data_IF_967215205612
#
_entry.id   IF_967215205612
#
_cell.length_a   1.000
_cell.length_b   1.000
_cell.length_c   1.000
_cell.angle_alpha   90.00
_cell.angle_beta   90.00
_cell.angle_gamma   90.00
#
_symmetry.space_group_name_H-M   'P 1'
#
loop_
_entity.id
_entity.type
_entity.pdbx_description
1 polymer ?
#
# COMPACT_ATOMS: atom_id res chain seq x y z
N UNK A 1 -2.20 -12.52 11.83
CA UNK A 1 -2.04 -13.75 12.77
C UNK A 1 -1.05 -14.61 12.38
N UNK A 2 0.16 -14.21 13.61
CA UNK A 2 1.58 -14.80 12.73
C UNK A 2 1.25 -16.76 13.30
N UNK A 3 0.42 -16.77 14.21
CA UNK A 3 0.09 -18.34 14.82
C UNK A 3 -0.78 -19.11 14.08
N UNK A 4 -0.07 -19.90 12.70
CA UNK A 4 -0.77 -20.67 12.15
C UNK A 4 0.11 -21.69 11.71
N UNK A 5 -0.34 -23.16 11.24
CA UNK A 5 0.22 -24.12 11.68
C UNK A 5 0.89 -24.39 9.79
N UNK A 6 1.39 -25.57 9.65
CA UNK A 6 1.75 -25.68 8.15
C UNK A 6 0.43 -26.23 7.41
N UNK A 7 -0.09 -26.77 8.20
CA UNK A 7 -1.72 -27.26 7.22
C UNK A 7 -2.36 -25.70 6.86
N UNK A 8 -2.58 -25.35 7.40
CA UNK A 8 -2.96 -24.10 7.62
C UNK A 8 -2.86 -22.64 6.70
N UNK A 9 -1.71 -22.58 6.97
CA UNK A 9 -0.73 -21.96 5.81
C UNK A 9 -0.42 -22.98 4.43
N UNK A 10 -0.81 -24.25 4.08
CA UNK A 10 -0.89 -25.07 3.18
C UNK A 10 -2.27 -24.97 2.54
N UNK A 11 -3.44 -24.77 3.32
CA UNK A 11 -4.84 -24.54 3.02
C UNK A 11 -5.10 -23.06 2.31
N UNK A 12 -4.36 -22.25 2.82
CA UNK A 12 -4.44 -20.79 2.63
C UNK A 12 -4.03 -20.31 1.22
N UNK A 13 -2.46 -21.37 0.89
CA UNK A 13 -1.92 -20.67 0.08
C UNK A 13 -2.63 -21.77 -1.61
N UNK A 14 -3.07 -22.46 -1.13
CA UNK A 14 -4.54 -23.46 -2.33
C UNK A 14 -5.35 -22.74 -2.23
N UNK A 15 -6.08 -22.21 -1.63
CA UNK A 15 -7.04 -21.62 -2.16
C UNK A 15 -7.18 -20.56 -2.65
N UNK A 16 -5.90 -19.44 -2.27
CA UNK A 16 -5.69 -18.43 -3.26
C UNK A 16 -4.27 -18.63 -4.39
N UNK A 17 -3.64 -19.48 -4.31
CA UNK A 17 -2.46 -19.57 -5.17
C UNK A 17 -1.38 -18.53 -5.36
N UNK A 18 -1.75 -17.17 -4.98
CA UNK A 18 -0.87 -16.02 -5.13
C UNK A 18 -1.42 -15.69 -3.62
N UNK A 19 -0.22 -15.24 -2.91
CA UNK A 19 -0.66 -14.83 -1.87
C UNK A 19 0.48 -13.90 -0.91
N UNK A 20 0.26 -12.71 -0.40
CA UNK A 20 1.27 -11.88 0.25
C UNK A 20 1.93 -12.08 1.63
N UNK A 21 2.74 -11.90 1.90
CA UNK A 21 3.47 -12.19 3.33
C UNK A 21 4.07 -10.80 3.72
N UNK A 22 4.22 -10.47 4.85
CA UNK A 22 4.56 -9.51 5.64
C UNK A 22 4.95 -9.48 6.51
N UNK A 23 6.30 -8.64 7.28
CA UNK A 23 6.57 -9.10 9.03
C UNK A 23 5.51 -7.71 9.91
N UNK A 24 5.40 -8.62 10.36
CA UNK A 24 4.51 -8.03 11.61
C UNK A 24 5.17 -6.47 12.06
N UNK A 25 6.17 -6.52 11.78
CA UNK A 25 6.89 -5.08 12.82
C UNK A 25 7.69 -4.09 11.93
N UNK A 26 7.76 -4.13 10.73
CA UNK A 26 8.51 -3.62 9.08
C UNK A 26 7.57 -2.24 8.71
N UNK A 27 8.05 -1.78 7.89
CA UNK A 27 7.65 -0.22 7.52
C UNK A 27 7.76 -0.15 6.42
N UNK A 28 7.22 1.09 5.40
CA UNK A 28 7.87 1.03 3.71
C UNK A 28 8.03 0.57 2.98
N UNK A 29 7.00 -0.37 3.08
CA UNK A 29 6.85 -2.35 2.44
C UNK A 29 8.22 -2.75 2.31
N UNK A 30 9.07 -3.25 3.15
CA UNK A 30 10.39 -3.36 3.36
C UNK A 30 10.12 -5.18 3.97
N UNK A 31 10.51 -6.37 3.29
CA UNK A 31 10.30 -7.56 3.42
C UNK A 31 9.08 -7.74 3.16
N UNK A 32 8.26 -7.34 2.50
CA UNK A 32 7.20 -7.91 1.33
C UNK A 32 7.86 -8.77 0.14
N UNK A 33 6.87 -9.74 0.39
CA UNK A 33 7.03 -10.68 -0.82
C UNK A 33 5.36 -11.37 -1.16
N UNK A 34 5.58 -11.30 -2.52
CA UNK A 34 4.55 -12.12 -3.10
C UNK A 34 4.83 -13.38 -3.45
N UNK A 35 4.04 -14.82 -3.32
CA UNK A 35 4.37 -16.01 -3.32
C UNK A 35 3.34 -16.03 -4.03
N UNK A 36 3.74 -16.73 -5.41
CA UNK A 36 3.08 -17.80 -6.74
C UNK A 36 3.38 -19.56 -6.41
N UNK A 37 2.06 -20.07 -5.72
CA UNK A 37 2.01 -21.46 -5.97
C UNK A 37 2.09 -22.23 -7.04
N UNK A 38 3.23 -22.80 -7.15
CA UNK A 38 3.73 -23.99 -8.28
C UNK A 38 3.70 -25.48 -7.32
N UNK A 39 3.13 -26.42 -7.34
CA UNK A 39 2.92 -27.57 -6.86
C UNK A 39 3.19 -27.61 -6.03
N UNK A 40 4.58 -27.74 -5.27
CA UNK A 40 4.93 -28.09 -3.93
C UNK A 40 6.04 -26.99 -3.24
N UNK A 41 5.94 -25.92 -4.44
CA UNK A 41 7.16 -24.85 -4.38
C UNK A 41 6.77 -23.65 -4.40
N UNK A 42 6.92 -22.51 -4.04
CA UNK A 42 6.50 -21.43 -4.68
C UNK A 42 7.28 -20.51 -5.15
N UNK A 43 6.94 -19.98 -6.08
CA UNK A 43 7.88 -18.79 -6.92
C UNK A 43 7.77 -17.27 -6.23
N UNK A 44 9.07 -16.80 -5.26
CA UNK A 44 9.05 -15.83 -4.12
C UNK A 44 9.01 -14.58 -5.66
N UNK A 45 8.60 -13.39 -5.39
CA UNK A 45 8.81 -12.14 -5.63
C UNK A 45 9.08 -11.28 -4.52
N UNK A 46 10.16 -10.75 -4.79
CA UNK A 46 10.38 -9.64 -3.58
C UNK A 46 9.52 -7.97 -3.89
N UNK A 47 9.62 -7.18 -3.05
CA UNK A 47 8.86 -5.85 -2.88
C UNK A 47 9.99 -5.06 -3.56
N UNK A 48 11.38 -5.43 -4.03
CA UNK A 48 12.18 -4.95 -4.55
C UNK A 48 13.39 -3.66 -3.46
N UNK A 49 12.79 -4.76 -2.30
CA UNK A 49 13.07 -3.57 -0.97
C UNK A 49 14.66 -2.82 -0.90
N UNK A 50 14.97 -1.82 -0.58
CA UNK A 50 15.86 -1.32 -0.50
C UNK A 50 17.26 -2.13 -0.13
N UNK A 51 18.28 -1.57 -0.84
CA UNK A 51 19.55 -2.40 -1.01
C UNK A 51 19.76 -2.23 0.67
N UNK A 52 20.39 -3.21 1.36
CA UNK A 52 20.95 -3.56 2.58
C UNK A 52 21.54 -2.39 3.29
N UNK A 53 21.83 -1.50 2.45
CA UNK A 53 22.84 0.33 3.12
C UNK A 53 21.96 0.72 3.75
N UNK A 54 20.61 0.83 4.12
CA UNK A 54 19.25 2.04 4.28
C UNK A 54 18.50 1.32 5.87
N UNK A 55 18.97 0.31 6.11
CA UNK A 55 18.42 -0.04 7.54
C UNK A 55 19.28 -0.33 8.58
N UNK A 56 19.38 0.48 9.78
CA UNK A 56 20.19 0.57 10.38
C UNK A 56 20.59 -0.99 10.94
N UNK A 57 22.50 -1.02 10.80
CA UNK A 57 23.08 -2.29 11.68
C UNK A 57 22.58 -3.13 12.58
N UNK A 58 21.56 -2.23 13.25
CA UNK A 58 20.94 -3.24 14.58
C UNK A 58 19.80 -4.36 14.30
N UNK A 59 19.22 -3.35 13.50
CA UNK A 59 17.80 -4.43 12.48
C UNK A 59 18.01 -5.71 11.51
N UNK A 60 19.47 -5.26 10.79
CA UNK A 60 19.67 -6.43 9.79
C UNK A 60 20.46 -7.48 10.16
N UNK A 61 20.69 -7.72 11.85
CA UNK A 61 21.52 -9.20 11.96
C UNK A 61 20.96 -10.57 11.90
N UNK A 62 19.85 -10.30 11.49
CA UNK A 62 18.31 -10.99 11.52
C UNK A 62 17.78 -11.98 10.97
N UNK A 63 17.67 -10.77 10.11
CA UNK A 63 16.75 -11.25 8.71
C UNK A 63 17.49 -12.11 7.84
N UNK A 64 17.29 -13.43 7.77
CA UNK A 64 17.35 -13.99 6.36
C UNK A 64 16.55 -14.01 5.49
N UNK A 65 16.69 -12.95 4.75
CA UNK A 65 16.07 -12.57 3.62
C UNK A 65 15.33 -13.62 2.55
N UNK A 66 14.07 -14.03 2.04
CA UNK A 66 13.83 -15.04 0.75
C UNK A 66 14.70 -14.70 -0.70
N UNK A 67 14.98 -15.32 -1.02
CA UNK A 67 15.35 -14.79 -2.15
C UNK A 67 14.85 -15.21 -3.24
N UNK A 68 14.54 -14.48 -4.34
CA UNK A 68 13.73 -14.70 -5.77
C UNK A 68 14.21 -15.89 -6.30
N UNK A 69 12.82 -16.18 -6.68
CA UNK A 69 13.44 -17.43 -7.23
C UNK A 69 12.09 -18.28 -6.82
N UNK A 70 12.28 -19.85 -6.61
CA UNK A 70 11.79 -21.36 -6.21
C UNK A 70 12.03 -21.45 -5.26
N UNK A 71 11.10 -21.27 -3.89
CA UNK A 71 11.64 -21.71 -2.77
C UNK A 71 10.19 -22.94 -2.33
N UNK A 72 11.10 -24.26 -1.80
CA UNK A 72 10.13 -25.33 -1.28
C UNK A 72 8.99 -24.38 -0.10
N UNK A 73 7.64 -25.05 -0.11
CA UNK A 73 6.20 -24.48 0.72
C UNK A 73 7.11 -24.73 2.23
N UNK A 74 7.82 -25.94 2.73
CA UNK A 74 8.24 -25.70 4.14
C UNK A 74 9.21 -25.06 4.59
N UNK A 75 10.37 -24.15 3.56
CA UNK A 75 11.35 -23.78 3.68
C UNK A 75 10.67 -22.24 3.73
N UNK A 76 9.63 -21.99 3.10
CA UNK A 76 8.84 -20.39 3.41
C UNK A 76 8.00 -20.61 4.83
N UNK A 77 7.06 -21.78 4.85
CA UNK A 77 6.62 -22.09 6.23
C UNK A 77 7.74 -21.47 7.19
N UNK A 78 8.64 -22.04 7.34
CA UNK A 78 10.00 -21.97 8.28
C UNK A 78 10.10 -20.63 8.23
N UNK A 79 10.54 -20.22 7.33
CA UNK A 79 11.07 -18.14 6.87
C UNK A 79 10.19 -17.59 8.19
N UNK A 80 8.58 -17.63 7.59
CA UNK A 80 7.06 -16.99 8.06
C UNK A 80 7.54 -17.10 9.38
N UNK A 81 7.46 -18.31 10.33
CA UNK A 81 7.58 -18.56 11.64
C UNK A 81 8.59 -17.86 11.76
N UNK A 82 9.54 -18.12 11.96
CA UNK A 82 10.80 -17.56 12.37
C UNK A 82 11.24 -16.41 12.88
N UNK A 83 10.33 -15.46 11.27
CA UNK A 83 10.67 -13.84 11.40
C UNK A 83 9.36 -13.25 11.79
N UNK A 84 8.49 -13.88 12.11
CA UNK A 84 6.62 -13.19 12.12
C UNK A 84 6.13 -12.34 11.26
N UNK A 85 6.18 -13.23 10.27
CA UNK A 85 5.16 -12.82 9.11
C UNK A 85 3.88 -13.52 9.11
N UNK A 86 3.16 -12.41 8.54
CA UNK A 86 1.64 -12.10 8.00
C UNK A 86 1.92 -12.42 6.61
N UNK A 87 0.35 -13.63 6.88
CA UNK A 87 0.05 -14.29 5.89
C UNK A 87 -1.48 -13.11 5.13
N UNK A 88 -1.55 -12.80 3.88
CA UNK A 88 -2.85 -12.53 3.21
C UNK A 88 -2.71 -12.67 1.62
N UNK A 89 -4.37 -12.25 1.60
CA UNK A 89 -4.48 -12.89 0.41
C UNK A 89 -3.62 -11.51 -0.38
N UNK A 90 -3.73 -12.25 -2.30
CA UNK A 90 -3.12 -11.12 -2.81
C UNK A 90 -4.04 -10.40 -3.53
N UNK A 91 -4.18 -9.41 -3.46
CA UNK A 91 -5.24 -8.71 -4.38
C UNK A 91 -4.72 -8.52 -5.52
N UNK A 92 -5.74 -8.16 -6.24
CA UNK A 92 -5.56 -7.53 -7.59
C UNK A 92 -6.70 -6.32 -7.38
N UNK A 93 -5.76 -5.64 -7.61
CA UNK A 93 -6.10 -4.15 -8.43
C UNK A 93 -6.86 -4.03 -9.51
N UNK A 94 -8.32 -3.09 -9.34
CA UNK A 94 -8.95 -3.14 -10.44
C UNK A 94 -8.15 -2.42 -11.56
N UNK A 95 -8.62 -2.95 -12.98
CA UNK A 95 -7.59 -2.83 -14.07
C UNK A 95 -7.64 -0.93 -14.70
N UNK A 96 -8.82 -0.01 -13.84
CA UNK A 96 -8.46 1.19 -14.36
C UNK A 96 -6.78 1.48 -14.01
N UNK A 97 -6.61 1.14 -12.73
CA UNK A 97 -5.49 1.36 -11.95
C UNK A 97 -4.23 1.07 -12.67
N UNK A 98 -4.27 -0.31 -12.69
CA UNK A 98 -3.39 -1.21 -13.72
C UNK A 98 -2.89 -0.89 -15.00
N UNK A 99 -4.04 -0.22 -15.47
CA UNK A 99 -3.41 0.97 -16.57
C UNK A 99 -2.12 1.98 -16.49
N UNK A 100 -2.30 2.30 -15.38
CA UNK A 100 -1.25 3.13 -15.08
C UNK A 100 -0.40 3.00 -14.69
N UNK A 101 -0.43 2.30 -13.55
CA UNK A 101 0.72 1.94 -13.15
C UNK A 101 0.71 0.38 -12.60
N UNK A 102 1.41 -1.07 -13.80
CA UNK A 102 1.07 -1.64 -13.87
C UNK A 102 1.78 -2.99 -12.76
N UNK A 103 2.68 -2.41 -12.13
CA UNK A 103 3.53 -3.45 -11.06
C UNK A 103 2.92 -3.29 -9.89
N UNK A 104 2.10 -2.43 -9.17
CA UNK A 104 2.02 -2.24 -7.89
C UNK A 104 -0.07 -2.14 -7.86
N UNK A 105 0.07 -2.52 -6.32
CA UNK A 105 -1.40 -2.53 -6.69
C UNK A 105 -2.33 -1.53 -6.12
N UNK A 106 -1.29 0.05 -6.20
CA UNK A 106 -2.07 1.48 -6.79
C UNK A 106 -3.16 1.42 -5.89
N UNK A 107 -2.78 2.14 -4.15
CA UNK A 107 -3.45 2.56 -3.48
C UNK A 107 -3.95 3.86 -3.25
N UNK A 108 -5.80 4.41 -2.89
CA UNK A 108 -5.51 5.70 -2.33
C UNK A 108 -5.06 5.39 -0.83
N UNK A 109 -4.84 6.74 -0.71
CA UNK A 109 -4.37 7.36 0.98
C UNK A 109 -5.91 7.67 1.07
N UNK A 110 -6.49 7.74 1.86
CA UNK A 110 -7.65 8.65 2.76
C UNK A 110 -7.24 8.90 3.89
N UNK A 111 -7.23 10.19 4.12
CA UNK A 111 -6.87 10.92 5.47
C UNK A 111 -8.41 10.89 6.29
N UNK A 112 -8.40 10.30 7.18
CA UNK A 112 -9.48 11.13 7.73
C UNK A 112 -9.55 11.52 9.71
N UNK A 113 -10.26 12.12 9.68
CA UNK A 113 -10.28 12.89 10.94
C UNK A 113 -11.78 12.90 11.75
N UNK A 114 -11.66 12.29 12.82
CA UNK A 114 -12.61 12.20 14.01
C UNK A 114 -12.73 13.53 15.08
N UNK A 115 -14.11 14.33 15.33
CA UNK A 115 -14.38 15.49 15.58
C UNK A 115 -14.16 14.82 17.04
N UNK A 116 -14.40 15.76 17.67
CA UNK A 116 -14.57 15.90 19.13
C UNK A 116 -16.13 15.35 19.43
N UNK A 117 -17.31 15.38 18.64
CA UNK A 117 -18.62 14.81 18.72
C UNK A 117 -18.60 14.02 17.81
N UNK A 118 -17.69 13.36 17.42
CA UNK A 118 -17.81 11.91 16.74
C UNK A 118 -17.84 11.72 15.62
N UNK A 119 -17.91 12.56 14.27
CA UNK A 119 -18.66 13.30 12.92
C UNK A 119 -17.27 12.71 12.24
N UNK A 120 -16.96 11.40 11.52
CA UNK A 120 -16.17 11.71 10.48
C UNK A 120 -15.65 12.36 9.68
N UNK A 121 -14.60 13.02 9.13
CA UNK A 121 -14.42 13.98 7.73
C UNK A 121 -12.89 12.90 7.53
N UNK A 122 -13.33 13.42 5.69
CA UNK A 122 -12.05 13.35 5.27
C UNK A 122 -11.24 14.21 4.89
N UNK A 123 -10.38 14.47 5.02
CA UNK A 123 -9.71 15.70 5.38
C UNK A 123 -8.78 15.91 3.81
N UNK A 124 -8.20 14.71 3.28
CA UNK A 124 -8.01 14.72 1.67
C UNK A 124 -7.67 13.53 1.16
N UNK A 125 -7.34 12.98 -0.32
CA UNK A 125 -7.14 12.23 -0.64
C UNK A 125 -6.27 12.00 -1.88
N UNK A 126 -4.97 11.20 -1.79
CA UNK A 126 -4.02 11.00 -2.72
C UNK A 126 -3.94 9.51 -3.57
N UNK A 127 -3.74 9.36 -4.85
CA UNK A 127 -3.51 8.24 -5.37
C UNK A 127 -1.64 8.03 -4.90
N UNK A 128 -1.89 7.01 -5.22
CA UNK A 128 0.10 5.74 -4.48
C UNK A 128 0.11 5.57 -6.06
N UNK A 129 1.01 5.98 -6.75
CA UNK A 129 1.47 5.42 -7.68
C UNK A 129 2.60 4.39 -7.91
N UNK A 130 3.29 3.01 -7.58
CA UNK A 130 4.11 2.62 -8.09
C UNK A 130 4.64 2.71 -9.39
N UNK A 131 6.20 2.65 -8.94
CA UNK A 131 6.91 2.84 -10.68
C UNK A 131 8.28 2.09 -10.42
N UNK A 132 8.69 2.10 -11.49
CA UNK A 132 10.24 1.70 -11.74
C UNK A 132 9.93 -0.07 -11.17
N UNK A 133 8.54 -0.60 -11.93
CA UNK A 133 8.35 -1.97 -11.41
C UNK A 133 8.25 -2.92 -10.25
N UNK A 134 8.34 -1.62 -9.17
CA UNK A 134 8.12 -1.97 -7.77
C UNK A 134 6.41 -2.51 -7.56
N UNK A 135 6.41 -3.55 -6.92
CA UNK A 135 5.19 -4.33 -6.49
C UNK A 135 4.59 -3.93 -5.23
N UNK A 136 4.69 -3.14 -4.77
CA UNK A 136 4.57 -1.46 -3.17
C UNK A 136 4.94 -0.72 -3.65
N UNK A 137 3.28 0.11 -3.61
CA UNK A 137 3.21 1.62 -3.72
C UNK A 137 3.87 2.23 -2.12
N UNK A 138 4.57 2.79 -1.75
CA UNK A 138 5.30 3.12 -0.83
C UNK A 138 5.67 4.21 -0.79
N UNK A 139 5.90 5.42 0.01
CA UNK A 139 6.49 6.64 -0.19
C UNK A 139 7.86 6.46 -0.35
N UNK A 140 8.34 5.73 -0.79
CA UNK A 140 9.96 5.65 -1.37
C UNK A 140 10.31 6.45 -2.69
N UNK A 141 11.19 6.54 -3.50
CA UNK A 141 11.76 7.02 -4.11
C UNK A 141 11.33 6.34 -5.62
N UNK A 142 9.93 5.66 -5.41
CA UNK A 142 9.42 4.74 -6.42
C UNK A 142 7.84 5.08 -6.42
N UNK A 143 7.58 6.28 -5.32
CA UNK A 143 5.90 6.36 -5.93
C UNK A 143 5.94 7.53 -5.90
N UNK A 144 4.66 7.67 -6.89
CA UNK A 144 4.45 8.84 -7.51
C UNK A 144 2.76 9.09 -6.60
N UNK A 145 2.86 10.34 -5.92
CA UNK A 145 1.65 11.04 -5.55
C UNK A 145 0.84 11.95 -6.63
N UNK A 146 -0.62 11.71 -6.41
CA UNK A 146 -1.71 12.37 -6.62
C UNK A 146 -2.66 12.94 -6.13
N UNK A 147 -3.08 14.09 -5.55
CA UNK A 147 -3.86 14.69 -5.46
C UNK A 147 -5.06 14.40 -5.50
N UNK A 148 -6.20 13.93 -4.75
CA UNK A 148 -7.40 13.84 -5.34
C UNK A 148 -8.49 14.87 -5.15
N UNK A 149 -8.84 15.69 -5.46
CA UNK A 149 -10.35 16.47 -5.40
C UNK A 149 -11.43 15.63 -4.86
N UNK A 150 -11.88 15.77 -4.06
CA UNK A 150 -12.39 14.73 -2.98
C UNK A 150 -14.52 14.59 -3.67
N UNK A 151 -14.76 15.96 -4.46
CA UNK A 151 -16.11 16.34 -5.12
C UNK A 151 -16.01 15.27 -6.50
N UNK A 152 -14.94 15.37 -7.19
CA UNK A 152 -14.50 14.77 -8.70
C UNK A 152 -14.27 13.25 -8.80
N UNK A 153 -13.45 12.99 -7.60
CA UNK A 153 -12.64 11.42 -7.75
C UNK A 153 -11.47 12.14 -8.83
N UNK A 154 -11.07 13.01 -9.10
CA UNK A 154 -9.97 13.13 -10.55
C UNK A 154 -9.09 13.61 -9.56
N UNK A 155 -7.96 13.43 -9.97
CA UNK A 155 -6.09 14.01 -9.53
C UNK A 155 -6.01 15.14 -10.17
N UNK A 156 -5.65 16.12 -9.45
CA UNK A 156 -5.55 17.62 -10.03
C UNK A 156 -4.13 17.63 -10.05
N UNK A 157 -3.35 17.30 -9.44
CA UNK A 157 -2.21 17.75 -8.60
C UNK A 157 -1.09 16.27 -8.55
N UNK A 158 0.04 16.69 -8.83
CA UNK A 158 0.98 15.39 -8.29
C UNK A 158 2.45 15.91 -7.49
N UNK A 159 2.80 15.56 -6.99
CA UNK A 159 3.89 15.78 -5.69
C UNK A 159 5.29 15.77 -6.39
N UNK A 160 6.26 16.40 -6.15
CA UNK A 160 7.84 16.26 -6.47
C UNK A 160 8.25 14.98 -6.26
N UNK A 161 8.62 14.25 -7.39
CA UNK A 161 9.54 12.80 -6.92
C UNK A 161 11.30 13.59 -5.91
N UNK A 162 11.19 13.51 -5.18
CA UNK A 162 12.12 13.92 -3.92
C UNK A 162 13.52 13.43 -4.29
N UNK A 163 13.65 12.18 -5.44
CA UNK A 163 14.82 11.43 -5.45
C UNK A 163 15.48 12.11 -6.78
N UNK A 164 14.58 12.41 -7.76
CA UNK A 164 14.87 13.05 -8.86
C UNK A 164 14.99 14.57 -9.47
N UNK A 165 13.73 15.01 -8.37
CA UNK A 165 13.32 16.83 -8.48
C UNK A 165 12.10 16.60 -9.72
N UNK A 166 11.76 15.34 -10.20
CA UNK A 166 10.77 15.21 -11.20
C UNK A 166 9.35 15.66 -11.00
N UNK A 167 8.64 16.21 -11.98
CA UNK A 167 7.42 16.25 -11.55
C UNK A 167 6.47 15.39 -12.78
N UNK A 168 5.57 14.14 -12.22
CA UNK A 168 5.10 13.43 -13.40
C UNK A 168 3.94 13.74 -13.27
N UNK A 169 3.76 14.50 -14.28
CA UNK A 169 2.01 14.09 -14.95
C UNK A 169 1.37 12.85 -15.78
N UNK A 170 2.49 12.41 -16.03
CA UNK A 170 2.51 10.97 -16.32
C UNK A 170 2.93 9.95 -16.15
N UNK A 171 2.89 8.88 -16.16
CA UNK A 171 3.49 7.84 -15.17
C UNK A 171 4.56 7.03 -16.07
N UNK A 172 5.86 7.03 -15.73
CA UNK A 172 6.93 7.34 -16.35
C UNK A 172 7.39 6.15 -17.09
N UNK A 173 6.59 4.76 -16.46
CA UNK A 173 6.92 3.08 -17.02
C UNK A 173 5.53 3.09 -18.17
N UNK A 174 4.29 3.40 -18.01
CA UNK A 174 3.31 3.20 -18.83
C UNK A 174 2.90 4.49 -19.86
N UNK A 175 3.52 5.81 -19.41
CA UNK A 175 3.05 6.93 -20.08
C UNK A 175 1.66 7.37 -20.11
N UNK A 176 0.68 6.63 -19.24
CA UNK A 176 -0.27 6.96 -18.85
C UNK A 176 -0.42 8.57 -18.35
N UNK A 177 -1.53 9.14 -18.41
CA UNK A 177 -1.76 10.90 -18.04
C UNK A 177 -1.96 10.47 -16.31
N UNK A 178 -1.48 10.78 -15.12
CA UNK A 178 -2.03 10.80 -13.74
C UNK A 178 -2.81 11.58 -13.20
N UNK A 179 -2.18 13.35 -13.83
CA UNK A 179 -3.12 14.11 -13.78
C UNK A 179 -4.25 13.97 -14.78
N UNK A 180 -5.34 14.61 -13.95
CA UNK A 180 -6.67 13.97 -14.84
C UNK A 180 -7.27 13.09 -14.46
N UNK A 181 -6.41 11.76 -14.15
CA UNK A 181 -7.01 10.33 -13.73
C UNK A 181 -7.94 10.41 -13.11
N UNK A 182 -8.81 9.54 -13.27
CA UNK A 182 -10.65 9.39 -12.72
C UNK A 182 -10.59 8.32 -11.99
N UNK A 183 -10.63 8.36 -10.33
CA UNK A 183 -10.68 7.31 -9.66
C UNK A 183 -11.66 6.08 -9.95
N UNK A 184 -11.71 5.06 -9.82
CA UNK A 184 -13.13 4.30 -10.26
C UNK A 184 -13.36 4.01 -8.98
N UNK A 185 -14.64 4.14 -8.60
CA UNK A 185 -15.27 3.38 -7.99
C UNK A 185 -15.17 4.64 -6.32
N UNK A 186 -14.70 5.79 -6.05
CA UNK A 186 -13.76 6.38 -5.49
C UNK A 186 -15.42 6.99 -4.15
N UNK A 187 -16.47 6.85 -4.49
CA UNK A 187 -18.03 7.03 -3.42
C UNK A 187 -17.82 5.37 -2.87
N UNK A 188 -17.49 4.41 -2.93
CA UNK A 188 -17.18 3.34 -1.96
C UNK A 188 -15.35 3.43 -1.25
N UNK A 189 -14.54 3.90 -1.59
CA UNK A 189 -13.58 4.71 -1.14
C UNK A 189 -13.67 5.53 -0.28
N UNK A 190 -14.16 6.34 -0.40
CA UNK A 190 -14.69 7.38 0.80
C UNK A 190 -15.54 6.71 1.81
N UNK A 191 -16.96 6.25 1.67
CA UNK A 191 -17.55 5.52 2.62
C UNK A 191 -16.98 4.80 3.31
N UNK A 192 -16.07 3.75 2.56
CA UNK A 192 -15.23 2.99 3.52
C UNK A 192 -14.14 2.91 4.27
N UNK A 193 -13.64 4.57 4.04
CA UNK A 193 -12.77 5.42 5.09
C UNK A 193 -13.58 5.96 6.38
N UNK A 194 -14.53 6.43 5.84
CA UNK A 194 -15.41 7.09 7.14
C UNK A 194 -15.90 6.09 7.64
N UNK A 195 -16.49 4.53 7.53
CA UNK A 195 -16.63 3.95 8.27
C UNK A 195 -15.14 3.38 8.71
N UNK A 196 -14.10 3.31 9.11
CA UNK A 196 -13.17 3.27 9.23
C UNK A 196 -12.79 3.38 10.58
N UNK A 197 -12.60 4.82 10.09
CA UNK A 197 -12.22 5.96 11.47
C UNK A 197 -13.85 5.93 12.26
N UNK A 198 -14.95 5.50 12.49
CA UNK A 198 -15.52 5.03 13.89
C UNK A 198 -15.11 3.62 14.49
N UNK A 199 -14.21 2.74 13.95
CA UNK A 199 -13.83 1.64 14.73
C UNK A 199 -12.79 1.77 15.45
N UNK A 200 -12.38 2.68 15.46
CA UNK A 200 -10.84 3.24 16.63
C UNK A 200 -10.96 4.44 17.03
N UNK A 201 -12.26 4.71 17.78
CA UNK A 201 -12.61 6.65 17.82
C UNK A 201 -11.34 6.89 19.01
N UNK A 202 -10.34 6.14 19.50
CA UNK A 202 -9.32 6.76 20.39
C UNK A 202 -8.25 7.56 19.47
N UNK A 203 -8.38 6.92 17.56
CA UNK A 203 -6.88 6.98 16.76
C UNK A 203 -8.17 8.28 16.12
N UNK A 204 -7.73 9.75 16.39
CA UNK A 204 -8.86 10.73 15.71
C UNK A 204 -8.45 11.26 14.01
N UNK A 205 -6.94 10.94 13.89
CA UNK A 205 -6.49 11.35 12.91
C UNK A 205 -5.69 9.79 12.28
N UNK A 206 -6.64 9.28 11.08
CA UNK A 206 -5.72 8.18 10.58
C UNK A 206 -5.93 8.49 8.75
N UNK A 207 -4.54 7.85 8.46
CA UNK A 207 -3.95 8.18 6.62
C UNK A 207 -4.58 6.65 6.47
N UNK A 208 -6.09 5.94 5.68
CA UNK A 208 -6.05 4.86 5.34
C UNK A 208 -5.81 4.65 3.85
N UNK A 209 -4.92 3.85 3.82
CA UNK A 209 -4.48 2.84 2.49
C UNK A 209 -5.35 1.96 1.52
N UNK A 210 -6.09 2.14 0.45
CA UNK A 210 -7.83 1.78 0.36
C UNK A 210 -7.00 1.07 -0.93
N UNK A 211 -7.35 -0.25 -1.71
CA UNK A 211 -7.05 -0.28 -2.99
C UNK A 211 -8.30 -0.85 -3.80
N UNK A 212 -8.86 -0.83 -4.55
CA UNK A 212 -10.24 -0.91 -5.67
C UNK A 212 -9.71 -1.91 -6.13
N UNK A 213 -10.36 -3.41 -6.05
CA UNK A 213 -10.31 -4.48 -6.31
C UNK A 213 -10.41 -4.68 -7.50
N UNK A 214 -10.26 -6.18 -8.25
CA UNK A 214 -10.95 -6.77 -9.86
C UNK A 214 -11.94 -6.20 -9.83
N UNK A 215 -13.05 -6.48 -9.25
CA UNK A 215 -14.45 -6.61 -9.00
C UNK A 215 -14.93 -5.57 -8.96
N UNK A 216 -13.95 -4.37 -8.33
CA UNK A 216 -14.70 -2.53 -8.04
C UNK A 216 -14.69 -2.83 -6.26
N UNK A 217 -15.39 -3.42 -5.42
CA UNK A 217 -14.56 -3.26 -4.61
C UNK A 217 -13.88 -2.55 -3.52
N UNK A 218 -13.81 -1.99 -2.80
CA UNK A 218 -12.94 -1.44 -2.02
C UNK A 218 -12.64 -2.06 -1.11
N UNK A 219 -11.35 -2.14 -0.62
CA UNK A 219 -10.71 -2.66 0.63
C UNK A 219 -9.52 -2.53 1.27
N UNK A 220 -9.39 -1.57 2.33
CA UNK A 220 -8.32 -1.42 3.35
C UNK A 220 -7.23 -2.72 3.16
N UNK A 221 -5.99 -1.89 3.12
CA UNK A 221 -4.64 -2.44 3.25
C UNK A 221 -3.90 -2.05 4.60
N UNK A 222 -4.00 -0.36 4.84
CA UNK A 222 -3.59 -0.38 6.20
C UNK A 222 -3.88 0.80 6.58
N UNK A 223 -3.90 1.07 7.90
CA UNK A 223 -4.16 2.34 8.79
C UNK A 223 -3.00 2.50 9.10
N UNK A 224 -2.51 4.09 9.03
CA UNK A 224 -1.33 4.87 9.28
C UNK A 224 -1.44 5.83 10.31
N UNK A 225 -1.29 5.72 11.79
CA UNK A 225 -1.86 6.85 12.64
C UNK A 225 -1.19 7.83 12.98
N UNK A 226 -0.04 7.94 11.44
CA UNK A 226 0.88 9.27 11.92
C UNK A 226 1.03 9.49 10.46
N UNK A 227 -0.41 10.02 9.72
CA UNK A 227 -0.39 10.09 8.38
C UNK A 227 0.58 10.99 7.92
N UNK A 228 1.07 11.14 6.69
CA UNK A 228 2.02 12.54 6.33
C UNK A 228 1.30 12.93 6.10
N UNK A 229 0.67 14.39 6.88
CA UNK A 229 0.26 15.26 6.84
C UNK A 229 0.93 17.11 5.55
N UNK A 230 2.49 16.86 5.91
CA UNK A 230 3.22 17.38 4.82
C UNK A 230 3.21 17.16 2.99
N UNK A 231 2.93 16.08 3.12
CA UNK A 231 2.83 15.18 1.72
C UNK A 231 1.75 16.44 1.38
N UNK A 232 0.58 16.37 2.00
CA UNK A 232 -0.86 17.36 1.07
C UNK A 232 -0.10 18.63 0.90
N UNK A 233 0.63 19.13 2.28
CA UNK A 233 0.82 20.68 2.05
C UNK A 233 1.69 21.00 1.12
N UNK A 234 2.72 19.69 0.96
CA UNK A 234 3.59 19.44 -0.41
C UNK A 234 3.06 20.19 -1.69
N UNK A 235 1.88 19.18 -2.11
CA UNK A 235 1.13 19.28 -3.38
C UNK A 235 0.14 20.08 -3.65
N UNK A 236 -0.68 20.53 -2.46
CA UNK A 236 -1.74 21.44 -2.54
C UNK A 236 -0.66 22.79 -2.91
N UNK A 237 -0.22 23.22 -1.75
CA UNK A 237 0.70 24.23 -1.66
C UNK A 237 -0.09 24.95 -0.72
N UNK A 238 -1.23 24.17 0.17
CA UNK A 238 -1.68 25.10 1.23
C UNK A 238 -1.62 24.32 2.88
N UNK A 239 -1.41 25.29 4.11
CA UNK A 239 -1.65 24.42 5.02
C UNK A 239 -2.80 24.24 5.76
N UNK A 240 -2.81 23.00 6.44
CA UNK A 240 -3.72 22.47 6.75
C UNK A 240 -4.72 23.23 8.17
N UNK A 241 -4.48 24.02 8.77
CA UNK A 241 -4.54 24.88 9.78
C UNK A 241 -6.08 24.76 9.70
N UNK A 242 -6.64 25.74 9.26
CA UNK A 242 -8.03 25.53 8.49
C UNK A 242 -9.46 24.77 8.68
N UNK A 243 -8.72 23.21 8.08
CA UNK A 243 -9.31 22.05 8.32
C UNK A 243 -9.09 21.35 9.20
N UNK A 244 -7.58 21.94 10.32
CA UNK A 244 -8.01 20.73 11.53
C UNK A 244 -8.70 21.65 12.88
N UNK A 245 -8.95 22.38 12.73
CA UNK A 245 -8.98 23.42 13.78
C UNK A 245 -10.75 24.09 13.18
#
# INVERSE_FOLDING_TARGET
ATDYTLDEFMGFAEKYKRIIIKPDNMYAGIGIYVLELSGKSFHVISSGARDDTDVSAENTASYHMLKDGYESTKAVYDFCKMNNYCIEEYIEGHRVYSKVSPSSLNTIRVTTYLSDDKKPSIIFAANQFGYKGCIVDNNDDSCIWGLIDLETGAVTDVDIDTATGNIYEKHPDSGQDIVGFKNYNFEAVKKLALEAALVIPECRLIGWDIAVRSDGTAEIIEGNVTPELDLYQAISHKGLRTVLI
#
